data_IF_831818272254
#
_entry.id   IF_831818272254
#
_cell.length_a   1.000
_cell.length_b   1.000
_cell.length_c   1.000
_cell.angle_alpha   90.00
_cell.angle_beta   90.00
_cell.angle_gamma   90.00
#
_symmetry.space_group_name_H-M   'P 1'
#
loop_
_entity.id
_entity.type
_entity.pdbx_description
1 polymer ?
#
# COMPACT_ATOMS: atom_id res chain seq x y z
N UNK A 1 -11.99 -8.81 16.44
CA UNK A 1 -10.03 -9.02 16.19
C UNK A 1 -9.91 -8.56 14.52
N UNK A 2 -8.67 -7.44 14.53
CA UNK A 2 -8.47 -7.03 13.26
C UNK A 2 -6.92 -7.95 12.91
N UNK A 3 -7.02 -8.65 11.61
CA UNK A 3 -5.48 -9.40 11.81
C UNK A 3 -4.87 -9.08 10.26
N UNK A 4 -3.75 -8.90 10.19
CA UNK A 4 -2.92 -8.43 8.72
C UNK A 4 -2.41 -9.49 8.16
N UNK A 5 -2.44 -9.95 7.17
CA UNK A 5 -2.21 -10.99 6.48
C UNK A 5 -1.65 -10.70 5.10
N UNK A 6 -0.55 -11.66 4.42
CA UNK A 6 -0.16 -11.60 2.96
C UNK A 6 -0.53 -12.88 2.53
N UNK A 7 -1.19 -12.18 1.13
CA UNK A 7 -2.13 -13.38 0.51
C UNK A 7 -1.12 -13.19 -0.66
N UNK A 8 -2.13 -14.71 -1.64
CA UNK A 8 -1.71 -14.56 -3.29
C UNK A 8 -2.72 -14.22 -3.85
N UNK A 9 -2.44 -14.31 -5.27
CA UNK A 9 -3.99 -13.31 -6.19
C UNK A 9 -4.66 -14.86 -6.23
N UNK A 10 -4.29 -16.03 -5.88
CA UNK A 10 -4.89 -16.99 -5.92
C UNK A 10 -6.63 -17.11 -4.90
N UNK A 11 -5.77 -16.53 -4.30
CA UNK A 11 -6.94 -16.57 -3.16
C UNK A 11 -8.68 -15.96 -3.02
N UNK A 12 -9.35 -16.07 -2.26
CA UNK A 12 -10.46 -15.32 -2.61
C UNK A 12 -10.44 -13.92 -2.05
N UNK A 13 -9.72 -13.69 -0.78
CA UNK A 13 -9.72 -12.48 -0.41
C UNK A 13 -8.84 -11.35 -1.37
N UNK A 14 -8.26 -11.52 -2.90
CA UNK A 14 -7.49 -11.04 -3.67
C UNK A 14 -8.82 -10.36 -4.39
N UNK A 15 -9.78 -11.06 -4.56
CA UNK A 15 -11.10 -10.16 -5.28
C UNK A 15 -12.15 -9.30 -4.55
N UNK A 16 -11.89 -9.53 -3.25
CA UNK A 16 -12.38 -8.41 -2.31
C UNK A 16 -11.67 -7.10 -2.05
N UNK A 17 -10.05 -7.72 -2.52
CA UNK A 17 -9.03 -6.53 -2.03
C UNK A 17 -8.86 -5.60 -3.22
N UNK A 18 -9.33 -6.00 -4.83
CA UNK A 18 -9.39 -5.61 -6.02
C UNK A 18 -10.78 -4.90 -5.84
N UNK A 19 -11.86 -5.20 -5.10
CA UNK A 19 -12.62 -4.50 -4.65
C UNK A 19 -12.97 -3.26 -4.30
N UNK A 20 -12.46 -3.32 -3.01
CA UNK A 20 -11.94 -2.40 -2.41
C UNK A 20 -11.29 -1.58 -2.88
N UNK A 21 -9.77 -1.60 -3.60
CA UNK A 21 -8.92 -0.79 -4.75
C UNK A 21 -10.47 0.12 -5.59
N UNK A 22 -11.00 -0.62 -6.09
CA UNK A 22 -11.74 -0.13 -7.16
C UNK A 22 -12.69 1.66 -6.23
N UNK A 23 -13.13 0.87 -4.97
CA UNK A 23 -14.33 1.94 -4.28
C UNK A 23 -13.36 2.69 -3.61
N UNK A 24 -12.04 2.43 -3.29
CA UNK A 24 -11.75 3.73 -2.31
C UNK A 24 -10.92 4.81 -3.48
N UNK A 25 -10.36 3.41 -4.23
CA UNK A 25 -9.11 4.44 -4.72
C UNK A 25 -9.20 4.74 -6.37
N UNK A 26 -10.09 4.29 -7.00
CA UNK A 26 -9.98 4.31 -8.73
C UNK A 26 -11.22 5.29 -8.99
N UNK A 27 -12.64 4.38 -8.54
CA UNK A 27 -13.72 5.01 -8.80
C UNK A 27 -13.83 7.09 -7.97
N UNK A 28 -13.33 7.15 -7.37
CA UNK A 28 -13.54 8.74 -6.55
C UNK A 28 -12.78 9.59 -7.77
N UNK A 29 -12.00 8.98 -8.16
CA UNK A 29 -11.14 9.46 -9.38
C UNK A 29 -11.38 9.72 -10.72
N UNK A 30 -12.27 8.85 -11.00
CA UNK A 30 -13.39 8.66 -12.50
C UNK A 30 -12.22 7.06 -13.16
N UNK A 31 -11.34 6.48 -12.28
CA UNK A 31 -10.53 5.74 -13.30
C UNK A 31 -11.25 4.42 -13.26
N UNK A 32 -11.36 3.54 -14.13
CA UNK A 32 -11.59 2.62 -14.33
C UNK A 32 -11.63 1.58 -13.84
N UNK A 33 -12.95 0.64 -13.10
CA UNK A 33 -12.30 -0.14 -12.34
C UNK A 33 -11.21 -1.58 -13.01
N UNK A 34 -10.60 -2.11 -12.17
CA UNK A 34 -9.32 -3.08 -11.95
C UNK A 34 -8.18 -2.00 -13.04
N UNK A 35 -7.85 -0.99 -12.92
CA UNK A 35 -6.84 -0.06 -13.28
C UNK A 35 -5.78 -0.91 -12.46
N UNK A 36 -4.46 -0.43 -12.81
CA UNK A 36 -3.27 -0.35 -12.30
C UNK A 36 -3.35 -1.89 -11.41
N UNK A 37 -3.45 -2.79 -11.66
CA UNK A 37 -3.07 -4.23 -11.46
C UNK A 37 -2.08 -5.07 -12.17
N UNK A 38 -1.53 -4.13 -12.98
CA UNK A 38 0.01 -5.10 -14.30
C UNK A 38 0.90 -5.34 -13.45
N UNK A 39 0.69 -5.07 -12.06
CA UNK A 39 2.24 -5.66 -10.94
C UNK A 39 1.23 -6.25 -10.21
N UNK A 40 0.28 -6.70 -9.84
CA UNK A 40 -0.19 -8.03 -8.67
C UNK A 40 0.12 -9.24 -9.29
N UNK A 41 0.71 -9.78 -10.20
CA UNK A 41 1.06 -11.11 -10.47
C UNK A 41 2.37 -11.34 -9.77
N UNK A 42 3.54 -10.41 -10.11
CA UNK A 42 5.01 -10.05 -8.96
C UNK A 42 4.78 -9.61 -8.03
N UNK A 43 4.01 -9.21 -7.01
CA UNK A 43 3.61 -8.82 -5.94
C UNK A 43 3.22 -9.18 -5.01
N UNK A 44 3.80 -8.59 -3.56
CA UNK A 44 3.34 -8.68 -2.67
C UNK A 44 1.85 -7.84 -1.87
N UNK A 45 1.16 -9.07 -1.51
CA UNK A 45 -0.35 -8.11 -1.08
C UNK A 45 -0.88 -8.50 0.21
N UNK A 46 -1.05 -7.49 0.65
CA UNK A 46 -1.07 -7.59 2.19
C UNK A 46 -2.80 -6.58 2.55
N UNK A 47 -3.43 -7.85 3.22
CA UNK A 47 -5.35 -7.17 3.63
C UNK A 47 -5.40 -7.37 5.03
N UNK A 48 -5.88 -6.35 5.36
CA UNK A 48 -6.04 -6.33 6.90
C UNK A 48 -7.85 -6.72 6.97
N UNK A 49 -8.03 -7.82 7.71
CA UNK A 49 -8.96 -8.82 7.89
C UNK A 49 -9.66 -8.25 9.34
N UNK A 50 -10.95 -7.88 8.87
CA UNK A 50 -11.93 -8.11 10.35
C UNK A 50 -13.19 -9.34 10.24
N UNK A 51 -13.35 -9.93 10.58
CA UNK A 51 -14.46 -11.14 10.77
C UNK A 51 -14.12 -11.46 8.79
N UNK A 52 -13.14 -12.08 8.37
CA UNK A 52 -13.34 -12.73 7.46
C UNK A 52 -12.92 -11.79 5.95
N UNK A 53 -13.49 -10.09 6.59
CA UNK A 53 -13.73 -9.31 5.62
C UNK A 53 -12.56 -8.58 5.12
N UNK A 54 -12.27 -7.98 4.23
CA UNK A 54 -11.22 -7.26 3.73
C UNK A 54 -11.43 -5.82 4.16
N UNK A 55 -10.71 -5.19 5.10
CA UNK A 55 -11.22 -3.69 5.43
C UNK A 55 -10.51 -2.83 5.00
N UNK A 56 -8.74 -3.52 4.33
CA UNK A 56 -7.71 -2.47 3.91
C UNK A 56 -6.35 -3.50 3.79
N UNK A 57 -6.04 -2.45 2.60
CA UNK A 57 -5.12 -4.07 2.03
C UNK A 57 -3.82 -2.56 1.39
N UNK A 58 -2.96 -3.10 1.03
CA UNK A 58 -1.58 -2.36 0.11
C UNK A 58 -0.89 -3.72 -0.77
N UNK A 59 -0.34 -2.74 -1.60
CA UNK A 59 0.89 -4.10 -2.52
C UNK A 59 2.08 -3.78 -1.99
N UNK A 60 2.70 -4.42 -2.23
CA UNK A 60 4.85 -3.62 -2.33
C UNK A 60 4.95 -4.45 -3.81
N UNK A 61 5.87 -4.07 -4.17
CA UNK A 61 5.96 -3.98 -5.60
C UNK A 61 7.56 -3.86 -5.68
N UNK A 62 8.38 -5.35 -5.76
CA UNK A 62 9.93 -5.53 -6.17
C UNK A 62 10.13 -4.59 -7.19
N UNK A 63 11.31 -4.20 -7.11
CA UNK A 63 12.01 -2.92 -8.21
C UNK A 63 12.85 -4.67 -8.63
N UNK A 64 12.32 -4.21 -10.12
CA UNK A 64 13.59 -5.19 -11.28
C UNK A 64 14.54 -5.10 -11.55
N UNK A 65 15.29 -3.29 -11.21
CA UNK A 65 16.16 -3.21 -11.07
C UNK A 65 17.12 -3.06 -9.91
N UNK A 66 16.67 -3.29 -8.74
CA UNK A 66 16.97 -3.07 -7.34
C UNK A 66 16.49 -4.14 -6.83
N UNK A 67 16.83 -5.34 -6.54
CA UNK A 67 16.46 -6.50 -5.88
C UNK A 67 16.28 -5.99 -4.26
N UNK A 68 16.65 -5.32 -3.66
CA UNK A 68 17.17 -4.84 -2.20
C UNK A 68 15.84 -3.45 -2.23
N UNK A 69 14.89 -3.20 -3.38
CA UNK A 69 13.91 -2.10 -3.12
C UNK A 69 12.85 -2.23 -3.30
N UNK A 70 11.57 -1.99 -2.66
CA UNK A 70 10.08 -2.22 -3.27
C UNK A 70 9.29 -0.85 -3.32
N UNK A 71 8.46 -1.05 -4.19
CA UNK A 71 7.80 0.74 -3.88
C UNK A 71 6.35 -0.18 -3.32
N UNK A 72 5.64 0.71 -2.46
CA UNK A 72 4.41 0.83 -1.49
C UNK A 72 3.46 1.34 -2.32
N UNK A 73 2.08 0.61 -2.83
CA UNK A 73 1.19 1.34 -3.79
C UNK A 73 -0.26 0.70 -3.40
N UNK A 74 -1.08 1.47 -3.44
CA UNK A 74 -2.38 1.24 -4.01
C UNK A 74 -2.83 0.79 -1.89
N UNK A 75 -2.57 1.16 -0.87
CA UNK A 75 -3.20 1.63 0.21
C UNK A 75 -4.17 2.05 0.39
N UNK A 76 -5.30 0.99 0.74
CA UNK A 76 -6.66 1.67 0.87
C UNK A 76 -7.44 1.09 2.36
N UNK A 77 -8.27 1.47 2.69
CA UNK A 77 -8.97 1.41 4.16
C UNK A 77 -10.40 1.57 3.79
N UNK A 78 -11.39 0.65 3.73
CA UNK A 78 -12.82 0.89 3.45
C UNK A 78 -13.17 2.22 4.38
N UNK A 79 -14.48 2.88 4.20
CA UNK A 79 -15.19 3.71 4.17
C UNK A 79 -15.27 3.70 6.07
N UNK A 80 -15.54 2.81 6.02
CA UNK A 80 -16.58 1.92 7.61
C UNK A 80 -15.13 1.87 8.82
N UNK A 81 -14.14 1.54 8.18
CA UNK A 81 -12.66 1.38 9.03
C UNK A 81 -11.88 2.70 9.30
N UNK A 82 -11.93 3.40 8.64
CA UNK A 82 -10.82 4.36 8.26
C UNK A 82 -10.92 5.16 9.75
N UNK A 83 -10.21 5.64 10.29
CA UNK A 83 -9.83 6.14 11.71
C UNK A 83 -9.28 5.28 12.81
N UNK A 84 -9.66 3.94 12.17
CA UNK A 84 -9.15 2.44 12.96
C UNK A 84 -7.75 2.40 13.80
N UNK A 85 -6.91 2.88 13.24
CA UNK A 85 -5.25 2.09 12.50
C UNK A 85 -5.18 1.14 11.76
N UNK A 86 -5.87 1.47 10.25
CA UNK A 86 -5.47 -0.62 10.14
C UNK A 86 -4.78 0.22 8.82
N UNK A 87 -4.37 1.54 8.47
CA UNK A 87 -3.53 1.77 7.78
C UNK A 87 -2.25 1.69 8.56
N UNK A 88 -1.81 1.93 9.78
CA UNK A 88 -0.97 1.82 10.37
C UNK A 88 -0.32 0.41 10.91
N UNK A 89 -1.66 -0.87 10.97
CA UNK A 89 -1.46 -1.75 11.10
C UNK A 89 -0.75 -2.95 9.68
N UNK A 90 -1.05 -2.30 8.84
CA UNK A 90 -0.91 -2.35 7.41
C UNK A 90 0.24 -2.23 7.39
N UNK A 91 1.21 -0.61 7.95
CA UNK A 91 2.49 -0.59 7.44
C UNK A 91 3.36 -1.42 7.99
N UNK A 92 3.23 -1.34 9.32
CA UNK A 92 4.11 -2.16 10.48
C UNK A 92 4.11 -3.51 9.97
N UNK A 93 3.50 -4.17 9.53
CA UNK A 93 3.22 -5.39 8.82
C UNK A 93 4.08 -5.78 7.99
N UNK A 94 4.09 -4.23 6.90
CA UNK A 94 4.54 -4.27 5.44
C UNK A 94 6.33 -4.19 5.94
N UNK A 95 6.51 -3.58 6.94
CA UNK A 95 7.64 -3.14 6.91
C UNK A 95 8.78 -4.24 7.60
N UNK A 96 7.77 -4.94 8.58
CA UNK A 96 8.41 -6.44 8.95
C UNK A 96 8.77 -7.68 8.44
N UNK A 97 7.63 -7.32 6.82
CA UNK A 97 7.82 -8.45 6.07
C UNK A 97 8.70 -7.79 5.05
N UNK A 98 9.27 -6.50 4.93
CA UNK A 98 10.41 -6.39 4.23
C UNK A 98 11.91 -6.70 4.98
N UNK A 99 11.60 -6.60 6.13
CA UNK A 99 12.75 -6.98 6.74
C UNK A 99 13.27 -8.27 6.61
N UNK A 100 12.16 -9.05 7.06
CA UNK A 100 12.82 -10.23 6.84
C UNK A 100 12.66 -11.11 5.88
N UNK A 101 12.48 -9.95 4.32
CA UNK A 101 13.11 -10.49 2.82
C UNK A 101 14.27 -9.72 2.68
N UNK A 102 15.39 -9.27 4.03
CA UNK A 102 15.85 -8.40 3.34
C UNK A 102 15.65 -7.17 2.63
N UNK A 103 15.19 -6.29 2.23
CA UNK A 103 14.97 -5.45 1.82
C UNK A 103 15.66 -4.24 2.36
N UNK A 104 16.19 -3.30 1.67
CA UNK A 104 17.31 -2.13 2.28
C UNK A 104 16.54 -0.94 2.31
N UNK A 105 14.96 -0.78 1.26
CA UNK A 105 14.42 0.41 0.88
C UNK A 105 13.40 -0.16 0.35
N UNK A 106 12.27 0.58 1.00
CA UNK A 106 10.56 0.86 0.75
C UNK A 106 10.48 2.12 0.20
N UNK A 107 10.13 2.85 -1.04
CA UNK A 107 9.62 4.17 -1.60
C UNK A 107 8.35 4.20 -2.01
N UNK A 108 7.74 4.75 -1.94
CA UNK A 108 6.07 5.56 -2.20
C UNK A 108 6.19 7.05 -2.73
N UNK A 109 4.69 6.74 -3.47
CA UNK A 109 4.24 8.35 -4.05
C UNK A 109 3.25 8.45 -2.95
N UNK A 110 3.94 9.82 -1.88
CA UNK A 110 2.28 9.89 -0.98
C UNK A 110 1.52 11.19 -1.29
N UNK A 111 0.50 10.85 -0.90
CA UNK A 111 -0.27 12.37 -1.41
C UNK A 111 -0.33 12.98 -0.28
N UNK A 112 -0.16 14.38 -0.60
CA UNK A 112 0.47 15.11 0.88
C UNK A 112 -0.63 14.72 1.84
N UNK A 113 -1.48 15.13 1.68
CA UNK A 113 -2.58 14.76 3.15
C UNK A 113 -2.08 13.40 3.92
N UNK A 114 -1.03 12.67 3.20
CA UNK A 114 -0.96 11.60 4.04
C UNK A 114 0.78 11.38 4.33
N UNK A 115 1.59 12.57 4.11
CA UNK A 115 2.98 12.55 4.56
C UNK A 115 3.10 12.36 5.92
N UNK A 116 2.15 13.14 6.83
CA UNK A 116 2.40 12.90 8.19
C UNK A 116 2.59 11.15 8.52
N UNK A 117 1.33 10.66 8.19
CA UNK A 117 1.22 9.25 8.37
C UNK A 117 2.11 8.51 7.94
N UNK A 118 3.07 8.80 7.04
CA UNK A 118 4.23 8.01 6.29
C UNK A 118 5.63 8.52 7.36
N UNK A 119 5.60 9.63 7.75
CA UNK A 119 6.88 10.24 8.57
C UNK A 119 7.12 9.58 10.08
N UNK A 120 5.56 9.26 10.40
CA UNK A 120 5.32 8.67 11.70
C UNK A 120 5.99 7.21 11.51
N UNK A 121 6.17 6.73 10.95
CA UNK A 121 6.76 5.54 10.57
C UNK A 121 8.12 5.32 10.10
N UNK A 122 8.84 6.37 9.91
CA UNK A 122 9.99 6.61 9.43
C UNK A 122 10.08 6.98 8.28
N UNK A 123 9.39 7.14 7.29
CA UNK A 123 9.79 7.77 6.15
C UNK A 123 10.14 9.07 5.84
N UNK A 124 10.98 9.48 4.93
CA UNK A 124 11.69 10.45 4.63
C UNK A 124 11.16 10.87 3.44
N UNK A 125 10.88 12.48 3.01
CA UNK A 125 10.72 13.09 1.92
C UNK A 125 12.13 12.93 1.30
N UNK A 126 11.88 12.79 -0.69
CA UNK A 126 13.36 13.01 -1.06
C UNK A 126 12.40 13.72 -2.49
N UNK A 127 13.50 14.45 -3.25
CA UNK A 127 13.06 15.14 -4.62
C UNK A 127 12.03 16.19 -4.65
N UNK A 128 11.32 16.63 -5.28
CA UNK A 128 10.34 17.71 -5.20
C UNK A 128 9.27 16.85 -5.32
N UNK A 129 8.03 17.78 -4.98
CA UNK A 129 7.14 17.50 -5.25
C UNK A 129 6.09 17.39 -6.77
N UNK A 130 5.30 16.90 -6.75
CA UNK A 130 5.07 16.44 -8.39
C UNK A 130 3.59 15.98 -8.13
N UNK A 131 3.14 16.56 -9.29
CA UNK A 131 1.48 16.05 -9.22
C UNK A 131 1.22 14.66 -10.02
N UNK A 132 0.22 13.59 -9.58
CA UNK A 132 0.25 12.55 -9.86
C UNK A 132 -1.56 12.24 -9.86
N UNK A 133 -1.96 11.88 -10.85
CA UNK A 133 -3.42 11.94 -11.10
C UNK A 133 -4.38 13.37 -10.70
N UNK A 134 -3.86 14.47 -11.12
CA UNK A 134 -4.24 15.67 -11.06
C UNK A 134 -4.25 16.00 -9.27
N UNK A 135 -3.87 15.28 -8.52
CA UNK A 135 -3.28 15.49 -6.99
C UNK A 135 -1.57 15.43 -6.81
N UNK A 136 -1.25 16.70 -5.84
CA UNK A 136 0.02 17.23 -5.20
C UNK A 136 0.65 15.49 -4.97
N UNK A 137 1.81 15.13 -5.12
CA UNK A 137 2.60 14.22 -4.16
C UNK A 137 3.88 14.41 -4.03
N UNK A 138 4.64 13.85 -2.55
CA UNK A 138 5.58 13.53 -2.31
C UNK A 138 6.18 12.12 -2.93
N UNK A 139 7.59 12.09 -3.27
CA UNK A 139 8.47 10.53 -2.80
C UNK A 139 8.87 10.57 -1.62
N UNK A 140 8.83 9.57 -0.76
CA UNK A 140 8.86 9.65 0.22
C UNK A 140 9.65 8.02 0.33
N UNK A 141 10.73 7.53 1.15
CA UNK A 141 11.62 6.23 1.56
C UNK A 141 11.37 6.26 2.64
N UNK A 142 11.52 4.68 2.91
CA UNK A 142 12.14 4.48 3.86
C UNK A 142 13.04 3.31 4.18
N UNK A 143 14.39 3.84 4.78
CA UNK A 143 16.02 2.86 5.08
C UNK A 143 15.29 1.67 6.08
N UNK A 144 15.51 0.13 5.23
CA UNK A 144 15.61 -0.95 6.32
C UNK A 144 16.34 -0.95 6.58
N UNK A 145 17.39 -0.86 7.74
CA UNK A 145 18.76 -1.64 8.14
C UNK A 145 18.64 -2.66 9.34
#
# INVERSE_FOLDING_TARGET
>A
MISVKNINITTPQYQQMRELRNKVLLRPLGIPDHSWEMHDARSWHFVALQDDQVIGCAVLVPSEKNKTSAQLIQMAVAPEAQGKGIGQLLLNEIIAFAKRKSLQEIHCHSRQYAVNFYKKAGFTIYGKTFTEVGIPHNYMKLELL
#
